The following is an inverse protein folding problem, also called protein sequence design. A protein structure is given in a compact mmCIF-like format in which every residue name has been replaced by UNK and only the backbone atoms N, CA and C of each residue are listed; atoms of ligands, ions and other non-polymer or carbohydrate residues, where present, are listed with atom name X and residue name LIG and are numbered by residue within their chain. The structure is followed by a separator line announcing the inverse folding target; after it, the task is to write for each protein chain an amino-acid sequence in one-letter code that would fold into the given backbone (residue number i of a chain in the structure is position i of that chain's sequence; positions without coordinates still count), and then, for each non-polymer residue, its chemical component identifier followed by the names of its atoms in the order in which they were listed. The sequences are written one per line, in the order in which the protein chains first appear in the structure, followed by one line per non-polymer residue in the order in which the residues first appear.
data_IF_497906242637
#
_entry.id   IF_497906242637
#
_cell.length_a   1.000
_cell.length_b   1.000
_cell.length_c   1.000
_cell.angle_alpha   90.00
_cell.angle_beta   90.00
_cell.angle_gamma   90.00
#
_symmetry.space_group_name_H-M   'P 1'
#
loop_
_entity.id
_entity.type
_entity.pdbx_description
1 polymer ?
#
# COMPACT_ATOMS: atom_id res chain seq x y z
N UNK A 1 28.54 11.09 -24.40
CA UNK A 1 28.04 10.73 -23.38
C UNK A 1 26.78 11.77 -22.76
N UNK A 2 25.75 10.83 -23.36
CA UNK A 2 24.48 11.77 -23.42
C UNK A 2 23.89 11.96 -21.95
N UNK A 3 22.81 12.95 -21.28
CA UNK A 3 22.38 13.06 -20.17
C UNK A 3 21.46 11.82 -19.71
N UNK A 4 20.79 10.69 -20.61
CA UNK A 4 20.40 9.66 -20.63
C UNK A 4 21.37 8.96 -19.93
N UNK A 5 22.38 8.57 -19.68
CA UNK A 5 23.45 7.87 -19.12
C UNK A 5 23.63 8.64 -17.42
N UNK A 6 23.44 9.42 -17.52
CA UNK A 6 22.92 10.25 -15.91
C UNK A 6 21.78 9.77 -15.45
N UNK A 7 20.35 9.98 -16.28
CA UNK A 7 19.75 10.17 -15.40
C UNK A 7 19.53 8.24 -15.06
N UNK A 8 19.81 7.36 -15.72
CA UNK A 8 19.98 5.69 -15.71
C UNK A 8 20.85 5.59 -14.62
N UNK A 9 22.34 6.38 -14.30
CA UNK A 9 23.09 6.00 -13.69
C UNK A 9 22.30 6.43 -12.26
N UNK A 10 22.05 7.74 -11.89
CA UNK A 10 20.90 8.28 -11.21
C UNK A 10 19.67 7.45 -10.76
N UNK A 11 19.26 6.30 -11.74
CA UNK A 11 18.03 6.01 -11.14
C UNK A 11 18.52 4.23 -10.82
N UNK A 12 19.61 3.90 -11.41
CA UNK A 12 20.48 2.75 -11.03
C UNK A 12 21.08 2.94 -9.76
N UNK A 13 21.59 3.99 -9.54
CA UNK A 13 22.33 4.70 -8.53
C UNK A 13 21.36 4.82 -7.21
N UNK A 14 20.14 5.32 -7.89
CA UNK A 14 19.39 5.60 -6.67
C UNK A 14 18.69 4.34 -6.50
N UNK A 15 18.42 3.21 -7.16
CA UNK A 15 18.00 1.81 -7.03
C UNK A 15 19.28 1.43 -6.01
N UNK A 16 20.59 1.61 -6.34
CA UNK A 16 21.54 0.99 -5.36
C UNK A 16 21.61 2.24 -4.11
N UNK A 17 21.27 3.40 -4.11
CA UNK A 17 21.31 4.51 -3.38
C UNK A 17 19.65 3.73 -2.28
N UNK A 18 19.94 2.82 -1.47
CA UNK A 18 19.08 2.43 -0.91
C UNK A 18 17.32 2.24 -1.31
N UNK A 19 17.61 1.04 -1.92
CA UNK A 19 16.40 -0.19 -1.95
C UNK A 19 16.59 0.11 -0.37
N UNK A 20 15.73 0.39 0.25
CA UNK A 20 15.85 -0.40 1.79
C UNK A 20 15.40 -1.43 2.34
N UNK A 21 16.33 -2.55 2.01
CA UNK A 21 15.98 -3.64 1.74
C UNK A 21 15.32 -3.96 2.50
N UNK A 22 13.93 -4.47 1.73
CA UNK A 22 12.94 -5.24 2.59
C UNK A 22 13.26 -6.06 3.69
N UNK A 23 14.11 -6.09 4.96
CA UNK A 23 13.92 -7.07 6.02
C UNK A 23 13.01 -7.43 6.47
N UNK A 24 11.73 -6.78 6.40
CA UNK A 24 10.41 -7.51 6.97
C UNK A 24 10.16 -8.46 6.22
N UNK A 25 9.75 -9.62 6.62
CA UNK A 25 9.37 -10.85 5.89
C UNK A 25 7.52 -10.45 5.48
N UNK A 26 7.19 -9.83 5.74
CA UNK A 26 5.57 -9.76 5.44
C UNK A 26 5.31 -8.63 4.20
N UNK A 27 6.33 -7.71 4.45
CA UNK A 27 6.58 -6.47 3.39
C UNK A 27 7.70 -7.22 2.37
N UNK A 28 8.30 -8.28 2.08
CA UNK A 28 8.44 -9.49 1.16
C UNK A 28 7.60 -10.10 -0.07
N UNK A 29 6.33 -10.12 0.99
CA UNK A 29 5.17 -11.35 0.12
C UNK A 29 4.89 -9.54 -0.58
N UNK A 30 4.72 -8.40 -0.09
CA UNK A 30 4.07 -8.00 -1.12
C UNK A 30 4.87 -7.19 -2.33
N UNK A 31 5.98 -7.49 -2.22
CA UNK A 31 7.03 -7.43 -2.76
C UNK A 31 7.01 -8.60 -4.16
N UNK A 32 7.11 -10.00 -3.41
CA UNK A 32 6.54 -11.13 -4.42
C UNK A 32 5.29 -10.95 -5.69
N UNK A 33 3.92 -9.98 -4.97
CA UNK A 33 3.07 -9.86 -5.54
C UNK A 33 3.61 -8.69 -6.42
N UNK A 34 4.37 -7.94 -6.63
CA UNK A 34 4.00 -6.51 -6.96
C UNK A 34 5.40 -6.76 -8.55
N UNK A 35 6.51 -7.67 -8.00
CA UNK A 35 7.00 -7.91 -9.03
C UNK A 35 6.28 -8.82 -10.45
N UNK A 36 5.33 -9.57 -10.05
CA UNK A 36 4.56 -10.27 -10.28
C UNK A 36 3.87 -9.61 -11.63
N UNK A 37 2.69 -8.90 -10.63
CA UNK A 37 1.54 -8.46 -11.11
C UNK A 37 1.92 -7.05 -11.88
N UNK A 38 3.15 -5.77 -11.36
CA UNK A 38 3.06 -4.55 -12.11
C UNK A 38 4.77 -4.42 -11.36
N UNK A 39 5.64 -5.01 -11.84
CA UNK A 39 6.96 -4.90 -11.74
C UNK A 39 7.47 -3.51 -12.27
N UNK A 40 6.87 -2.77 -13.20
CA UNK A 40 7.35 -1.06 -13.58
C UNK A 40 7.18 -0.52 -12.47
N UNK A 41 5.96 -0.89 -11.22
CA UNK A 41 6.75 0.01 -9.99
C UNK A 41 7.23 -0.56 -8.89
N UNK A 42 7.82 -1.47 -8.95
CA UNK A 42 8.75 -2.31 -7.80
C UNK A 42 9.82 -1.68 -7.32
N UNK A 43 10.02 -1.19 -8.20
CA UNK A 43 11.30 0.18 -7.81
C UNK A 43 11.08 1.32 -6.59
N UNK A 44 9.99 1.80 -6.70
CA UNK A 44 9.19 2.83 -6.07
C UNK A 44 8.01 3.11 -5.33
N UNK A 45 7.09 2.17 -5.15
CA UNK A 45 6.28 1.73 -4.52
C UNK A 45 6.40 2.00 -3.04
N UNK A 46 7.64 1.34 -2.97
CA UNK A 46 8.25 1.10 -1.49
C UNK A 46 9.02 2.37 -0.67
N UNK A 47 8.78 3.38 -1.77
CA UNK A 47 9.48 4.89 -1.08
C UNK A 47 8.78 5.49 -0.03
N UNK A 48 9.92 5.57 1.09
CA UNK A 48 9.55 5.84 2.34
C UNK A 48 10.53 7.17 2.45
N UNK A 49 10.03 8.20 3.40
CA UNK A 49 10.42 9.58 3.09
C UNK A 49 11.08 9.20 4.06
N UNK A 50 12.66 8.84 4.46
CA UNK A 50 13.16 8.39 5.39
C UNK A 50 15.10 9.12 5.29
N UNK A 51 15.19 9.53 4.51
CA UNK A 51 16.45 9.79 4.18
C UNK A 51 17.35 11.23 3.87
N UNK A 52 16.44 12.76 3.63
CA UNK A 52 16.45 13.67 3.34
C UNK A 52 17.13 14.63 4.43
N UNK A 53 18.64 15.19 4.46
CA UNK A 53 18.78 16.13 5.30
C UNK A 53 18.06 17.27 5.39
N UNK A 54 17.05 18.00 4.65
CA UNK A 54 15.92 18.75 4.53
C UNK A 54 14.91 18.40 5.31
N UNK A 55 14.83 17.71 5.99
CA UNK A 55 14.41 16.72 7.35
C UNK A 55 14.83 17.01 8.84
N UNK A 56 15.93 17.54 8.70
CA UNK A 56 16.62 17.89 10.01
C UNK A 56 16.02 19.27 10.71
N UNK A 57 15.11 19.99 10.20
CA UNK A 57 15.06 21.26 10.27
C UNK A 57 13.02 20.73 11.13
N UNK A 58 12.50 19.99 10.47
CA UNK A 58 11.47 19.61 11.06
C UNK A 58 10.83 17.87 11.65
N UNK A 59 12.06 17.66 12.09
CA UNK A 59 12.27 15.77 12.57
C UNK A 59 11.24 15.76 13.75
N UNK A 60 11.04 16.98 14.81
CA UNK A 60 10.30 16.35 15.86
C UNK A 60 8.46 16.26 15.19
N UNK A 61 7.85 17.03 14.47
CA UNK A 61 6.53 16.71 13.84
C UNK A 61 6.46 15.80 13.27
N UNK A 62 7.44 15.11 12.39
CA UNK A 62 7.30 14.10 11.73
C UNK A 62 7.22 12.74 12.08
N UNK A 63 8.46 12.68 12.98
CA UNK A 63 8.21 11.46 14.25
C UNK A 63 7.24 10.99 15.09
N UNK A 64 6.32 12.16 15.32
CA UNK A 64 5.27 12.45 16.08
C UNK A 64 3.94 12.18 15.14
N UNK A 65 3.97 12.48 14.02
CA UNK A 65 2.98 12.09 13.16
C UNK A 65 3.11 10.81 12.43
N UNK A 66 4.27 9.86 12.42
CA UNK A 66 4.85 8.84 12.20
C UNK A 66 3.89 7.89 13.14
N UNK A 67 4.18 8.34 14.25
CA UNK A 67 3.71 7.68 15.49
C UNK A 67 1.81 7.59 15.48
N UNK A 68 1.58 8.36 15.41
CA UNK A 68 -0.05 8.75 15.55
C UNK A 68 -0.31 7.66 14.45
N UNK A 69 0.15 7.85 13.17
CA UNK A 69 -0.03 6.71 12.06
C UNK A 69 0.43 5.36 12.77
N UNK A 70 1.03 5.21 12.86
CA UNK A 70 0.90 3.28 14.01
C UNK A 70 -0.33 3.37 14.90
N UNK A 71 -0.15 4.09 15.89
CA UNK A 71 -1.49 4.54 16.63
C UNK A 71 -3.02 4.16 15.67
N UNK A 72 -3.24 4.81 14.89
CA UNK A 72 -3.64 4.94 13.62
C UNK A 72 -4.11 3.25 12.80
N UNK A 73 -3.40 2.79 12.19
CA UNK A 73 -3.14 1.43 12.13
C UNK A 73 -3.79 1.06 13.01
N UNK A 74 -3.14 0.34 14.47
CA UNK A 74 -3.70 -0.42 14.99
C UNK A 74 -4.74 0.08 15.74
N UNK A 75 -5.51 1.46 15.99
CA UNK A 75 -7.13 1.59 15.31
C UNK A 75 -7.97 1.07 14.43
N UNK A 76 -7.35 1.55 13.32
CA UNK A 76 -7.93 0.95 12.35
C UNK A 76 -8.20 -0.78 12.38
N UNK A 77 -7.52 -1.83 12.85
CA UNK A 77 -7.22 -3.02 13.54
C UNK A 77 -8.09 -3.46 15.00
N UNK A 78 -8.40 -2.73 15.30
CA UNK A 78 -9.76 -3.04 16.54
C UNK A 78 -8.77 -3.01 17.63
N UNK A 79 -7.34 -2.75 17.80
CA UNK A 79 -6.76 -2.38 19.20
C UNK A 79 -6.38 -1.23 19.63
N UNK A 80 -7.70 -0.99 20.65
CA UNK A 80 -7.66 0.45 20.95
C UNK A 80 -6.16 1.03 22.12
N UNK A 81 -5.89 -0.49 23.31
CA UNK A 81 -4.69 -0.12 23.90
C UNK A 81 -3.52 -0.60 23.10
N UNK A 82 -2.61 0.54 23.25
CA UNK A 82 -1.49 0.00 22.51
C UNK A 82 0.07 0.72 23.67
N UNK A 83 1.32 -0.57 23.27
CA UNK A 83 2.30 -0.17 24.59
C UNK A 83 2.95 0.16 24.12
N UNK A 84 4.17 0.98 24.55
CA UNK A 84 5.33 1.26 23.94
C UNK A 84 6.10 0.56 22.69
N UNK A 85 6.92 -0.78 23.67
CA UNK A 85 7.09 -1.68 22.33
C UNK A 85 6.80 -2.19 21.67
N UNK A 86 5.12 -1.98 21.16
CA UNK A 86 4.22 -2.18 20.16
C UNK A 86 4.62 -1.24 18.55
N UNK A 87 4.35 0.14 19.61
CA UNK A 87 4.86 1.49 18.54
C UNK A 87 6.14 1.22 18.15
N UNK A 88 7.47 0.61 18.86
CA UNK A 88 8.62 0.31 18.45
C UNK A 88 8.74 -0.61 17.30
N UNK A 89 8.24 -1.65 18.03
CA UNK A 89 8.09 -2.80 16.57
C UNK A 89 7.21 -2.24 15.39
N UNK A 90 6.41 -1.90 15.34
CA UNK A 90 5.88 -1.09 14.37
C UNK A 90 6.48 0.02 13.28
N UNK A 91 6.96 0.49 13.96
CA UNK A 91 7.97 1.96 13.26
C UNK A 91 9.17 1.27 12.41
N UNK A 92 9.74 0.26 12.73
CA UNK A 92 10.81 -0.12 12.12
C UNK A 92 10.18 -0.79 11.46
N UNK A 93 9.02 -1.60 10.78
CA UNK A 93 9.14 -2.03 9.64
C UNK A 93 8.61 -0.79 8.54
N UNK A 94 8.03 -0.04 8.80
CA UNK A 94 7.59 1.22 8.28
C UNK A 94 8.94 2.36 8.12
N UNK A 95 9.91 2.49 8.64
CA UNK A 95 10.16 3.87 8.96
C UNK A 95 11.77 3.30 9.41
N UNK A 96 12.82 3.95 9.21
CA UNK A 96 13.97 4.40 9.69
C UNK A 96 14.19 3.99 11.29
N UNK A 97 14.48 3.07 11.98
CA UNK A 97 15.05 2.60 13.41
C UNK A 97 14.97 4.00 14.23
N UNK A 98 14.47 4.04 15.63
CA UNK A 98 14.72 5.41 16.29
C UNK A 98 14.40 4.32 17.75
N UNK A 99 15.59 5.34 18.40
CA UNK A 99 15.23 4.66 19.95
C UNK A 99 14.24 4.54 20.43
N UNK A 100 13.82 3.35 21.33
CA UNK A 100 12.74 2.99 22.46
C UNK A 100 12.60 4.71 23.01
N UNK A 101 13.23 5.16 23.53
CA UNK A 101 13.54 6.40 24.57
C UNK A 101 12.70 7.45 23.78
N UNK A 102 13.04 7.63 22.76
CA UNK A 102 12.76 8.99 21.90
C UNK A 102 10.88 8.17 21.32
N UNK A 103 10.61 6.90 21.05
CA UNK A 103 9.81 6.89 21.08
C UNK A 103 8.67 7.23 21.92
N UNK A 104 9.26 6.42 23.47
CA UNK A 104 8.56 7.23 24.32
C UNK A 104 8.35 8.80 24.99
N UNK A 105 9.21 9.59 24.70
CA UNK A 105 8.98 10.69 24.68
C UNK A 105 8.08 11.17 23.33
N UNK A 106 7.90 11.26 22.56
CA UNK A 106 6.75 11.44 21.53
C UNK A 106 5.77 11.10 22.53
N UNK A 107 5.09 9.51 22.72
CA UNK A 107 4.23 9.77 23.42
C UNK A 107 3.61 10.04 24.42
N UNK A 108 4.37 10.11 25.31
CA UNK A 108 4.45 11.35 26.19
C UNK A 108 3.72 12.67 25.63
N UNK A 109 4.48 13.18 24.70
CA UNK A 109 4.47 14.66 24.29
C UNK A 109 3.11 14.77 23.50
N UNK A 110 2.44 13.48 23.29
CA UNK A 110 0.99 13.54 22.48
C UNK A 110 0.36 13.50 23.42
N UNK A 111 0.55 12.64 24.99
CA UNK A 111 -0.06 12.53 26.19
C UNK A 111 -0.10 14.34 26.86
N UNK A 112 0.30 14.67 26.80
CA UNK A 112 0.19 16.48 27.24
C UNK A 112 -0.64 17.22 26.55
N UNK A 113 -0.76 16.65 25.07
CA UNK A 113 -1.58 17.64 24.49
C UNK A 113 -2.80 17.18 24.24
N UNK A 114 -3.17 16.03 25.05
CA UNK A 114 -4.66 15.34 25.01
C UNK A 114 -4.61 14.65 24.08
N UNK A 115 -3.81 14.84 22.56
CA UNK A 115 -4.17 13.69 21.25
C UNK A 115 -4.49 11.99 22.32
N UNK A 116 -3.52 11.68 23.48
CA UNK A 116 -3.63 10.24 23.58
C UNK A 116 -4.16 10.54 24.98
N UNK A 117 -4.40 9.10 26.16
CA UNK A 117 -4.57 9.57 27.34
C UNK A 117 -3.83 7.93 27.39
N UNK A 118 -3.10 7.77 28.66
CA UNK A 118 -3.07 6.98 29.63
C UNK A 118 -3.65 5.96 30.40
N UNK A 119 -3.38 4.84 30.64
CA UNK A 119 -3.85 3.87 31.43
C UNK A 119 -2.78 2.86 31.70
N UNK A 120 -2.74 2.65 32.36
CA UNK A 120 -1.88 1.51 33.23
C UNK A 120 -2.36 -0.10 33.56
N UNK A 121 -1.76 -1.03 33.41
CA UNK A 121 -2.22 -2.44 33.97
C UNK A 121 -0.94 -2.98 34.57
N UNK A 122 -0.92 -3.33 35.66
CA UNK A 122 0.72 -2.99 36.43
C UNK A 122 1.83 -2.69 35.93
N UNK A 123 2.89 -3.13 35.19
CA UNK A 123 3.86 -2.40 34.93
C UNK A 123 3.82 -1.69 33.51
N UNK A 124 2.78 -2.17 32.85
CA UNK A 124 2.70 -1.68 31.41
C UNK A 124 1.82 -0.76 31.27
N UNK A 125 2.55 0.11 30.39
CA UNK A 125 2.19 1.14 29.93
C UNK A 125 0.86 1.65 28.72
N UNK A 126 -0.23 1.79 28.86
CA UNK A 126 -0.95 1.48 27.29
C UNK A 126 -1.34 3.19 27.01
N UNK A 127 -1.21 3.57 25.47
CA UNK A 127 -1.69 5.00 25.23
C UNK A 127 -2.78 4.44 24.02
N UNK A 128 -4.05 5.48 24.20
CA UNK A 128 -5.15 5.06 24.09
C UNK A 128 -5.53 6.67 23.06
N UNK A 129 -6.27 7.14 21.75
CA UNK A 129 -6.74 7.71 22.06
C UNK A 129 -7.57 8.72 22.92
N UNK A 130 -7.34 9.88 22.86
CA UNK A 130 -8.46 10.61 23.81
C UNK A 130 -9.48 10.43 22.93
N UNK A 131 -9.78 10.81 21.85
CA UNK A 131 -11.04 10.80 20.87
C UNK A 131 -10.81 10.10 19.60
N UNK A 132 -11.81 9.62 19.09
CA UNK A 132 -12.01 8.78 17.73
C UNK A 132 -11.28 9.38 16.89
N UNK A 133 -10.38 9.17 15.87
CA UNK A 133 -9.83 9.75 14.66
C UNK A 133 -10.99 10.25 13.91
N UNK A 134 -10.76 11.37 12.99
CA UNK A 134 -11.95 12.02 12.50
C UNK A 134 -12.35 11.45 10.91
N UNK A 135 -13.45 11.09 10.95
CA UNK A 135 -14.22 10.29 9.49
C UNK A 135 -14.58 11.52 8.38
N UNK A 136 -14.22 11.14 7.36
CA UNK A 136 -14.11 11.82 6.19
C UNK A 136 -14.15 12.86 5.91
N UNK A 137 -12.78 13.19 6.47
CA UNK A 137 -11.69 14.83 6.27
C UNK A 137 -10.97 14.55 5.10
N UNK A 138 -10.80 15.85 4.32
CA UNK A 138 -10.41 16.28 3.84
C UNK A 138 -8.66 15.36 3.42
N UNK A 139 -8.24 14.48 2.37
CA UNK A 139 -6.91 14.04 3.13
C UNK A 139 -5.83 14.57 3.10
N UNK A 140 -5.81 15.93 3.00
CA UNK A 140 -4.74 16.81 3.06
C UNK A 140 -4.60 17.19 4.33
N UNK A 141 -5.63 17.53 5.34
CA UNK A 141 -5.87 17.67 6.48
C UNK A 141 -5.75 16.37 7.41
N UNK A 142 -5.94 15.30 6.52
CA UNK A 142 -5.55 14.07 7.65
C UNK A 142 -4.29 13.80 7.97
N UNK A 143 -3.19 13.74 6.42
CA UNK A 143 -1.83 13.16 6.11
C UNK A 143 -0.67 14.58 6.86
N UNK A 144 -1.65 15.82 7.12
CA UNK A 144 -1.23 16.44 8.27
C UNK A 144 -0.88 15.90 9.87
N UNK A 145 -1.63 15.27 9.94
CA UNK A 145 -1.58 15.30 11.87
C UNK A 145 -1.35 13.42 11.65
N UNK A 146 -1.92 12.62 10.36
CA UNK A 146 -1.50 11.10 10.45
C UNK A 146 -0.71 10.73 9.33
N UNK A 147 0.54 10.07 9.55
CA UNK A 147 0.85 9.14 8.64
C UNK A 147 0.39 7.75 8.06
N UNK A 148 0.01 8.02 7.10
CA UNK A 148 -0.98 7.08 6.18
C UNK A 148 -0.51 5.64 5.71
N UNK A 149 0.76 5.28 5.79
CA UNK A 149 1.79 4.56 5.37
C UNK A 149 1.29 3.19 5.98
N UNK A 150 1.55 3.11 7.25
CA UNK A 150 1.26 2.10 8.31
C UNK A 150 -0.12 1.22 7.67
N UNK A 151 -0.98 1.94 7.91
CA UNK A 151 -2.53 1.66 7.42
C UNK A 151 -2.91 1.21 6.23
N UNK A 152 -2.22 1.91 4.93
CA UNK A 152 -2.10 0.97 3.59
C UNK A 152 -1.23 -0.21 3.10
N UNK A 153 -0.30 -0.29 4.14
CA UNK A 153 0.26 -1.53 3.74
C UNK A 153 -0.14 -2.13 4.72
N UNK A 154 -0.47 -2.01 6.22
CA UNK A 154 -1.46 -3.14 6.51
C UNK A 154 -2.44 -3.73 5.79
N UNK A 155 -3.35 -2.57 5.15
CA UNK A 155 -4.21 -3.36 3.90
C UNK A 155 -3.44 -4.15 3.06
N UNK A 156 -2.69 -3.51 1.97
CA UNK A 156 -1.87 -4.18 1.15
C UNK A 156 -1.29 -5.28 1.21
N UNK A 157 -0.88 -5.82 3.20
CA UNK A 157 -0.74 -7.33 3.35
C UNK A 157 -2.07 -8.15 3.59
N UNK A 158 -2.99 -7.68 3.73
CA UNK A 158 -4.19 -8.03 3.72
C UNK A 158 -4.67 -8.70 2.45
N UNK A 159 -4.68 -8.34 1.27
CA UNK A 159 -4.93 -8.09 -0.02
C UNK A 159 -4.03 -9.51 -0.59
N UNK A 160 -2.58 -9.00 -0.12
CA UNK A 160 -1.73 -9.89 -0.80
C UNK A 160 -1.50 -11.55 -0.05
N UNK A 161 -2.34 -11.61 1.23
CA UNK A 161 -2.54 -12.77 1.79
C UNK A 161 -3.63 -13.16 0.69
N UNK A 162 -4.81 -12.77 0.27
CA UNK A 162 -5.48 -13.09 -0.28
C UNK A 162 -5.22 -13.90 -1.66
N UNK A 163 -4.81 -12.75 -2.50
CA UNK A 163 -3.79 -13.32 -3.87
C UNK A 163 -3.01 -14.36 -3.72
N UNK A 164 -2.32 -14.41 -2.39
CA UNK A 164 -1.51 -15.98 -2.15
C UNK A 164 -1.93 -16.90 -1.95
N UNK A 165 -3.43 -16.70 -0.86
CA UNK A 165 -3.86 -18.14 -1.00
C UNK A 165 -5.30 -18.28 -1.79
N UNK A 166 -5.13 -17.77 -3.02
CA UNK A 166 -6.35 -17.78 -3.74
C UNK A 166 -6.87 -19.16 -4.10
N UNK A 167 -5.94 -20.49 -4.32
CA UNK A 167 -6.28 -21.36 -5.00
C UNK A 167 -6.95 -22.37 -3.53
N UNK A 168 -6.86 -21.72 -2.08
CA UNK A 168 -7.67 -22.53 -0.96
C UNK A 168 -8.81 -21.29 -0.77
N UNK A 169 -8.86 -20.11 -0.66
CA UNK A 169 -10.51 -19.39 -0.40
C UNK A 169 -11.04 -20.40 -1.95
N UNK A 170 -10.56 -20.50 -3.11
CA UNK A 170 -11.62 -21.11 -4.43
C UNK A 170 -12.22 -22.27 -4.03
N UNK A 171 -10.98 -23.26 -3.26
CA UNK A 171 -11.35 -24.63 -3.04
C UNK A 171 -12.29 -23.83 -1.88
N UNK A 172 -12.36 -23.45 -1.03
CA UNK A 172 -13.30 -23.62 0.13
C UNK A 172 -14.77 -23.05 -0.32
N UNK A 173 -14.53 -22.77 -1.46
CA UNK A 173 -16.07 -21.59 -2.06
C UNK A 173 -16.78 -22.87 -3.05
N UNK A 174 -15.84 -23.35 -3.59
CA UNK A 174 -16.46 -24.17 -4.88
C UNK A 174 -16.55 -26.04 -4.71
N UNK A 175 -16.95 -26.10 -3.45
CA UNK A 175 -17.92 -27.23 -3.47
C UNK A 175 -18.72 -28.18 -4.60
N UNK A 176 -19.06 -27.09 -5.34
CA UNK A 176 -20.32 -27.35 -6.11
C UNK A 176 -19.72 -27.07 -7.47
N UNK A 177 -18.89 -26.62 -8.25
CA UNK A 177 -18.19 -25.80 -9.57
C UNK A 177 -17.46 -27.00 -10.24
N UNK A 178 -17.86 -27.62 -11.44
CA UNK A 178 -17.07 -28.15 -12.60
C UNK A 178 -15.37 -27.84 -12.63
N UNK A 179 -14.23 -29.02 -12.69
CA UNK A 179 -13.03 -28.87 -12.55
C UNK A 179 -12.43 -28.09 -13.65
N UNK A 180 -13.40 -27.63 -14.85
CA UNK A 180 -12.49 -26.65 -16.00
C UNK A 180 -12.54 -25.76 -15.63
N UNK A 181 -13.42 -24.95 -14.55
CA UNK A 181 -13.76 -23.52 -13.88
C UNK A 181 -12.52 -23.29 -12.59
N UNK A 182 -12.18 -23.99 -12.51
CA UNK A 182 -11.39 -23.40 -10.80
C UNK A 182 -9.98 -22.52 -11.66
N UNK A 183 -9.48 -23.45 -12.45
CA UNK A 183 -8.21 -22.15 -12.56
C UNK A 183 -8.41 -20.82 -13.13
N UNK A 184 -9.56 -20.67 -13.96
CA UNK A 184 -9.76 -19.31 -14.86
C UNK A 184 -10.38 -18.78 -13.62
N UNK A 185 -10.77 -18.94 -12.49
CA UNK A 185 -11.43 -18.57 -11.34
C UNK A 185 -10.16 -18.21 -10.42
N UNK A 186 -9.42 -18.75 -10.49
CA UNK A 186 -8.47 -18.15 -9.14
C UNK A 186 -7.74 -17.69 -10.10
N UNK A 187 -7.44 -17.72 -11.75
CA UNK A 187 -6.33 -16.32 -12.41
C UNK A 187 -7.03 -15.22 -12.16
N UNK A 188 -8.80 -15.27 -12.24
CA UNK A 188 -9.22 -13.68 -12.01
C UNK A 188 -9.36 -13.45 -10.44
N UNK A 189 -9.30 -14.34 -9.58
CA UNK A 189 -9.67 -13.79 -8.27
C UNK A 189 -8.08 -13.31 -7.95
N UNK A 190 -7.05 -13.66 -8.40
CA UNK A 190 -5.48 -13.22 -8.30
C UNK A 190 -5.38 -12.22 -9.06
N UNK A 191 -6.25 -11.56 -10.46
CA UNK A 191 -6.36 -10.36 -11.22
C UNK A 191 -6.75 -9.22 -10.34
N UNK A 192 -7.89 -9.71 -10.15
CA UNK A 192 -8.78 -8.85 -8.51
C UNK A 192 -8.13 -8.31 -7.44
N UNK A 193 -7.11 -9.02 -6.80
CA UNK A 193 -6.87 -8.90 -5.66
C UNK A 193 -5.38 -7.86 -5.93
N UNK A 194 -4.53 -8.69 -7.15
CA UNK A 194 -3.85 -7.27 -7.54
C UNK A 194 -4.01 -6.10 -8.07
N UNK A 195 -5.34 -5.60 -8.59
CA UNK A 195 -5.49 -4.31 -8.98
C UNK A 195 -5.76 -3.93 -7.50
N UNK A 196 -6.58 -4.70 -6.72
CA UNK A 196 -7.02 -3.97 -5.16
C UNK A 196 -5.90 -3.58 -4.78
N UNK A 197 -4.72 -4.18 -4.24
CA UNK A 197 -3.56 -4.11 -3.88
C UNK A 197 -2.44 -2.66 -4.73
N UNK A 198 -2.53 -2.63 -6.62
CA UNK A 198 -2.17 -1.68 -6.55
C UNK A 198 -2.95 -0.41 -7.09
N UNK A 199 -4.13 -0.83 -6.67
CA UNK A 199 -5.14 0.42 -6.01
C UNK A 199 -5.01 1.20 -5.05
N UNK A 200 -4.53 0.18 -3.67
CA UNK A 200 -3.98 0.91 -2.72
C UNK A 200 -3.34 1.59 -2.76
N UNK A 201 -1.73 1.19 -3.64
CA UNK A 201 -0.85 2.23 -3.71
C UNK A 201 -0.91 3.22 -4.37
N UNK A 202 -1.49 3.50 -5.45
CA UNK A 202 -2.03 4.36 -5.80
C UNK A 202 -2.94 5.63 -4.73
N UNK A 203 -4.09 5.26 -3.74
CA UNK A 203 -4.76 6.09 -2.98
C UNK A 203 -3.97 6.53 -1.99
N UNK A 204 -2.48 5.43 -1.44
CA UNK A 204 -1.10 6.04 -0.64
C UNK A 204 -0.96 7.19 -1.00
N UNK A 205 -0.28 6.69 -2.59
CA UNK A 205 0.29 8.36 -3.21
C UNK A 205 -0.15 9.40 -3.48
N UNK A 206 -1.53 9.48 -3.88
CA UNK A 206 -2.43 10.59 -3.92
C UNK A 206 -2.51 11.08 -2.70
N UNK A 207 -2.60 10.65 -1.16
CA UNK A 207 -2.69 10.88 0.04
C UNK A 207 -1.03 11.90 0.34
N UNK A 208 -0.54 10.98 -0.11
CA UNK A 208 1.12 11.16 -0.04
C UNK A 208 1.91 12.60 -0.35
N UNK A 209 1.41 13.01 -1.68
CA UNK A 209 1.13 14.05 -2.24
C UNK A 209 0.89 15.17 -1.42
N UNK A 210 -0.28 15.07 -0.88
CA UNK A 210 -0.90 16.03 -0.14
C UNK A 210 -0.39 16.61 1.25
N UNK A 211 0.87 15.55 1.90
CA UNK A 211 1.51 16.00 3.06
C UNK A 211 2.74 16.91 2.65
N UNK A 212 2.41 17.56 4.20
CA UNK A 212 3.49 18.64 4.26
C UNK A 212 4.97 18.40 4.97
N UNK A 213 5.14 17.27 4.90
CA UNK A 213 6.33 16.52 5.49
C UNK A 213 6.82 16.10 3.92
N UNK A 214 6.35 15.74 3.06
CA UNK A 214 6.52 15.07 1.76
C UNK A 214 7.21 15.74 0.88
N UNK A 215 8.22 14.80 0.28
CA UNK A 215 8.90 15.62 -1.10
C UNK A 215 7.83 15.47 -2.31
N UNK A 216 7.35 16.15 -2.88
CA UNK A 216 6.00 16.13 -3.60
C UNK A 216 6.40 15.56 -4.84
N UNK A 217 7.16 15.90 -5.36
CA UNK A 217 8.47 15.35 -6.66
C UNK A 217 8.51 14.09 -6.83
N UNK A 218 9.07 13.26 -5.84
CA UNK A 218 8.72 11.81 -5.75
C UNK A 218 7.33 11.19 -5.56
N UNK A 219 6.84 12.01 -4.86
CA UNK A 219 5.01 10.91 -4.37
C UNK A 219 4.44 11.56 -6.08
N UNK A 220 4.60 12.89 -6.62
CA UNK A 220 3.90 13.02 -8.10
C UNK A 220 4.38 12.00 -9.03
N UNK A 221 5.80 11.84 -9.14
CA UNK A 221 5.92 10.65 -10.01
C UNK A 221 6.10 9.18 -9.55
N UNK A 222 6.15 8.98 -8.34
CA UNK A 222 5.40 7.45 -7.84
C UNK A 222 3.50 7.83 -8.31
N UNK A 223 2.68 8.88 -8.12
CA UNK A 223 1.36 8.86 -8.87
C UNK A 223 1.21 8.00 -9.91
N UNK A 224 2.26 9.23 -10.36
CA UNK A 224 1.82 8.99 -12.16
C UNK A 224 2.48 7.62 -12.96
N UNK A 225 3.52 7.02 -12.36
CA UNK A 225 3.46 5.87 -12.68
C UNK A 225 3.07 4.73 -12.08
N UNK A 226 2.13 4.79 -10.74
CA UNK A 226 1.06 3.74 -10.77
C UNK A 226 0.20 4.49 -11.41
N UNK A 227 -0.29 5.68 -11.63
CA UNK A 227 -1.82 5.67 -12.43
C UNK A 227 -1.54 5.17 -13.83
N UNK A 228 -0.89 5.10 -14.47
CA UNK A 228 -0.28 4.45 -15.80
C UNK A 228 -0.84 2.97 -15.34
N UNK A 229 0.09 2.76 -14.24
CA UNK A 229 0.08 0.81 -14.40
C UNK A 229 -1.66 0.41 -14.33
N UNK A 230 -2.09 1.25 -13.23
CA UNK A 230 -3.53 1.01 -12.64
C UNK A 230 -4.49 0.98 -14.10
N UNK A 231 -4.25 2.07 -14.88
CA UNK A 231 -4.96 1.90 -15.90
C UNK A 231 -4.58 1.06 -17.29
N UNK A 232 -3.24 0.68 -17.05
CA UNK A 232 -3.42 -0.75 -17.93
C UNK A 232 -3.73 -2.05 -17.52
N UNK A 233 -4.80 -2.02 -16.61
CA UNK A 233 -4.65 -3.28 -16.12
C UNK A 233 -6.54 -3.07 -15.23
N UNK A 234 -6.89 -1.83 -15.93
CA UNK A 234 -8.63 -1.07 -15.20
C UNK A 234 -9.23 -0.79 -16.60
N UNK A 235 -8.37 -0.20 -17.51
CA UNK A 235 -9.07 0.68 -19.08
C UNK A 235 -10.46 -0.12 -19.35
N UNK A 236 -10.70 -0.92 -19.74
CA UNK A 236 -11.19 -1.79 -20.43
C UNK A 236 -12.62 -2.65 -19.58
N UNK A 237 -12.18 -2.98 -18.07
CA UNK A 237 -13.05 -3.28 -17.14
C UNK A 237 -14.37 -2.62 -16.93
N UNK A 238 -15.28 -2.75 -16.58
CA UNK A 238 -16.62 -2.66 -16.40
C UNK A 238 -16.73 -1.19 -14.73
N UNK A 239 -17.32 -0.29 -14.79
CA UNK A 239 -17.31 0.85 -14.11
C UNK A 239 -17.77 0.27 -12.31
N UNK A 240 -18.83 -0.67 -12.92
CA UNK A 240 -19.21 -0.99 -11.65
C UNK A 240 -18.49 -1.99 -11.02
N UNK A 241 -17.28 -2.77 -11.33
CA UNK A 241 -16.42 -3.67 -11.21
C UNK A 241 -15.24 -2.91 -10.30
N UNK A 242 -15.10 -1.78 -10.80
CA UNK A 242 -14.39 -0.37 -10.47
C UNK A 242 -14.65 0.06 -9.18
N UNK A 243 -15.74 0.58 -9.38
CA UNK A 243 -16.47 1.48 -8.18
C UNK A 243 -16.82 1.14 -7.46
N UNK A 244 -17.19 -0.08 -7.65
CA UNK A 244 -18.40 -0.78 -6.16
C UNK A 244 -17.34 -1.76 -5.84
N UNK A 245 -16.61 -2.41 -6.23
CA UNK A 245 -15.61 -3.23 -5.46
C UNK A 245 -13.94 -2.60 -5.52
N UNK A 246 -13.55 -2.33 -6.14
CA UNK A 246 -11.68 -2.17 -6.43
C UNK A 246 -11.83 -0.69 -5.53
N UNK A 247 -12.50 0.44 -5.92
CA UNK A 247 -12.08 1.36 -5.13
C UNK A 247 -12.73 1.44 -3.90
N UNK A 248 -13.77 0.68 -3.29
CA UNK A 248 -14.16 0.63 -1.88
C UNK A 248 -13.54 -0.67 -0.73
N UNK A 249 -12.84 -1.44 -1.87
CA UNK A 249 -11.65 -2.87 -1.25
C UNK A 249 -10.52 -1.82 -1.17
N UNK A 250 -10.08 -0.99 -1.75
CA UNK A 250 -8.38 -0.60 -2.23
C UNK A 250 -8.31 0.78 -0.95
N UNK A 251 -9.45 1.41 0.00
CA UNK A 251 -9.66 2.67 0.52
C UNK A 251 -9.99 2.06 2.26
N UNK A 252 -9.12 3.07 2.90
CA UNK A 252 -8.90 2.93 4.43
C UNK A 252 -10.31 3.88 5.40
N UNK A 253 -10.70 2.87 6.19
CA UNK A 253 -12.22 3.14 6.57
C UNK A 253 -12.70 4.76 6.74
N UNK A 254 -11.38 5.14 7.49
CA UNK A 254 -11.30 6.72 7.83
C UNK A 254 -11.63 7.79 6.11
N UNK A 255 -11.37 7.15 5.40
CA UNK A 255 -11.71 7.93 3.88
C UNK A 255 -12.66 6.69 3.25
N UNK A 256 -13.74 6.47 4.12
CA UNK A 256 -14.69 5.66 3.63
C UNK A 256 -14.82 3.88 2.74
N UNK A 257 -13.84 3.58 3.18
CA UNK A 257 -13.50 2.29 2.61
C UNK A 257 -13.72 1.37 3.68
N UNK A 258 -13.79 -0.20 3.42
CA UNK A 258 -14.02 -1.47 4.06
C UNK A 258 -13.20 -1.40 5.13
N UNK A 259 -13.82 -1.52 6.47
CA UNK A 259 -12.71 -2.34 7.57
C UNK A 259 -12.70 -3.77 8.10
N UNK A 260 -11.47 -4.18 7.02
CA UNK A 260 -11.22 -5.66 6.21
C UNK A 260 -10.59 -6.57 8.10
N UNK A 261 -10.84 -5.75 9.04
CA UNK A 261 -10.60 -6.72 10.25
C UNK A 261 -11.75 -7.13 11.02
N UNK A 262 -13.01 -6.85 10.70
CA UNK A 262 -14.01 -7.44 11.07
C UNK A 262 -13.97 -8.88 10.03
N UNK A 263 -14.42 -9.33 11.11
CA UNK A 263 -14.60 -11.65 10.39
C UNK A 263 -15.31 -11.56 9.43
N UNK A 264 -16.54 -10.52 9.98
CA UNK A 264 -17.75 -10.64 9.17
C UNK A 264 -17.33 -10.06 7.53
N UNK A 265 -16.31 -9.49 7.64
CA UNK A 265 -16.20 -8.48 6.46
C UNK A 265 -15.81 -8.88 5.81
N UNK A 266 -14.10 -9.85 6.31
CA UNK A 266 -13.17 -10.62 5.40
C UNK A 266 -13.45 -11.89 4.57
N UNK A 267 -15.09 -12.35 5.43
CA UNK A 267 -15.71 -13.58 4.65
C UNK A 267 -16.47 -12.53 3.57
N UNK A 268 -16.96 -11.41 3.60
CA UNK A 268 -18.36 -11.20 2.50
C UNK A 268 -16.87 -10.03 1.49
N UNK A 269 -15.29 -9.96 2.04
CA UNK A 269 -14.75 -9.41 0.91
C UNK A 269 -14.76 -10.64 -0.06
N UNK A 270 -13.88 -11.99 0.52
CA UNK A 270 -13.45 -12.88 -0.18
C UNK A 270 -14.74 -13.43 -1.07
N UNK A 271 -16.10 -13.21 -0.97
CA UNK A 271 -17.26 -13.71 -1.19
C UNK A 271 -17.54 -12.86 -2.61
N UNK A 272 -16.91 -11.40 -2.30
CA UNK A 272 -17.50 -10.12 -2.91
C UNK A 272 -16.36 -10.58 -4.35
N UNK A 273 -14.77 -11.05 -4.13
CA UNK A 273 -14.04 -11.02 -5.22
C UNK A 273 -14.30 -12.78 -5.71
N UNK A 274 -14.67 -13.70 -5.41
CA UNK A 274 -14.89 -14.69 -6.04
C UNK A 274 -16.32 -14.64 -6.96
N UNK A 275 -17.40 -13.88 -6.59
CA UNK A 275 -18.43 -13.72 -7.22
C UNK A 275 -18.01 -12.60 -8.52
N UNK A 276 -17.32 -11.44 -8.20
CA UNK A 276 -16.81 -10.99 -9.12
C UNK A 276 -16.15 -11.32 -9.96
N UNK A 277 -15.03 -12.51 -9.79
CA UNK A 277 -14.41 -13.25 -10.82
C UNK A 277 -14.74 -13.88 -11.69
N UNK A 278 -15.88 -14.53 -11.03
CA UNK A 278 -17.26 -15.36 -12.09
C UNK A 278 -17.66 -14.69 -12.85
N UNK A 279 -18.52 -13.55 -12.58
CA UNK A 279 -19.13 -12.52 -12.82
C UNK A 279 -18.80 -11.77 -13.97
N UNK A 280 -17.76 -11.08 -13.54
CA UNK A 280 -17.29 -10.62 -14.66
C UNK A 280 -15.86 -11.34 -15.72
N UNK A 281 -16.28 -12.44 -15.84
CA UNK A 281 -15.08 -13.64 -16.36
C UNK A 281 -14.55 -13.18 -17.61
N UNK A 282 -15.98 -12.91 -18.67
CA UNK A 282 -15.31 -12.16 -20.28
C UNK A 282 -14.62 -10.66 -19.91
N UNK A 283 -15.15 -10.03 -19.26
CA UNK A 283 -14.00 -8.78 -19.49
C UNK A 283 -12.82 -8.84 -18.38
N UNK A 284 -12.51 -9.79 -17.75
CA UNK A 284 -11.41 -10.26 -17.11
C UNK A 284 -10.55 -10.57 -17.92
N UNK A 285 -10.79 -11.85 -18.62
CA UNK A 285 -9.99 -12.28 -19.78
C UNK A 285 -9.75 -11.35 -21.03
N UNK A 286 -10.63 -10.10 -21.36
CA UNK A 286 -10.49 -9.30 -22.35
C UNK A 286 -9.13 -8.28 -21.46
N UNK A 287 -9.49 -7.99 -20.51
CA UNK A 287 -7.97 -6.87 -19.77
C UNK A 287 -7.23 -7.97 -19.57
N UNK A 288 -6.57 -9.21 -19.24
CA UNK A 288 -5.65 -9.72 -18.77
C UNK A 288 -4.96 -9.78 -20.01
N UNK A 289 -5.39 -10.13 -21.45
CA UNK A 289 -4.91 -10.20 -22.73
C UNK A 289 -4.51 -8.84 -22.84
N UNK A 290 -5.27 -7.35 -22.92
CA UNK A 290 -4.69 -6.42 -23.14
C UNK A 290 -3.71 -5.92 -22.53
N UNK A 291 -3.65 -6.23 -20.95
CA UNK A 291 -2.04 -6.26 -19.88
C UNK A 291 -0.83 -6.77 -20.58
N UNK A 292 -1.50 -8.16 -20.83
CA UNK A 292 -0.24 -8.97 -21.67
C UNK A 292 0.23 -8.08 -22.87
N UNK A 293 -0.48 -8.00 -23.87
CA UNK A 293 0.00 -7.12 -24.94
C UNK A 293 0.75 -5.86 -24.54
N UNK A 294 -0.11 -4.88 -23.66
CA UNK A 294 0.66 -3.81 -23.20
C UNK A 294 1.86 -3.66 -23.17
N UNK A 295 2.27 -4.43 -22.03
CA UNK A 295 3.01 -4.93 -21.78
C UNK A 295 4.44 -5.30 -22.48
N UNK A 296 4.38 -6.08 -23.15
CA UNK A 296 4.99 -6.82 -24.28
C UNK A 296 5.31 -5.56 -25.27
N UNK A 297 4.70 -4.88 -25.58
CA UNK A 297 4.96 -3.45 -26.52
C UNK A 297 5.99 -2.68 -25.91
N UNK A 298 5.82 -2.43 -24.75
CA UNK A 298 6.38 -1.27 -24.17
C UNK A 298 8.19 -2.46 -24.02
N UNK A 299 8.24 -3.46 -23.41
CA UNK A 299 9.43 -4.09 -23.53
C UNK A 299 9.74 -3.87 -24.95
N UNK A 300 9.27 -3.82 -25.88
CA UNK A 300 9.73 -3.96 -27.49
C UNK A 300 10.22 -2.59 -27.71
N UNK A 301 9.25 -1.69 -27.16
CA UNK A 301 9.70 -0.02 -28.03
C UNK A 301 10.79 0.26 -26.79
N UNK A 302 11.54 -0.27 -25.68
CA UNK A 302 12.26 0.29 -24.62
C UNK A 302 13.43 -0.19 -25.33
N UNK A 303 14.08 -1.55 -25.80
CA UNK A 303 14.61 -2.60 -26.76
C UNK A 303 15.08 -1.44 -27.81
N UNK A 304 14.55 -1.01 -28.22
CA UNK A 304 14.41 -0.56 -29.79
C UNK A 304 15.22 0.86 -29.60
N UNK A 305 14.40 1.82 -28.33
CA UNK A 305 15.47 3.17 -27.99
C UNK A 305 16.49 2.93 -27.35
N UNK A 306 17.03 1.98 -26.38
CA UNK A 306 18.04 1.42 -26.36
C UNK A 306 19.28 1.12 -27.28
N UNK A 307 18.63 0.56 -28.09
CA UNK A 307 19.54 0.02 -29.36
C UNK A 307 19.75 1.21 -30.24
N UNK A 308 18.79 2.25 -30.51
CA UNK A 308 18.78 3.58 -31.08
C UNK A 308 20.07 4.69 -30.41
N UNK A 309 20.41 4.54 -29.19
CA UNK A 309 21.10 5.30 -28.44
C UNK A 309 22.02 4.81 -28.16
N UNK A 310 22.40 3.06 -28.77
CA UNK A 310 23.93 2.84 -29.12
C UNK A 310 24.75 3.38 -30.10
N UNK A 311 24.01 3.57 -31.30
CA UNK A 311 24.28 3.83 -32.48
C UNK A 311 24.40 5.52 -32.69
N UNK A 312 24.27 6.19 -32.01
CA UNK A 312 24.39 7.44 -31.64
C UNK A 312 25.83 7.80 -30.72
#
# INVERSE_FOLDING_TARGET
MSEKSDIERFLLESAKLESAQITNSDLKLIDKVVQNFAPEIAYIYQYREDESEEQQIKTGRLHENRILGIILKFYLEGKKKIATGEVEEEYKKYFKEIARSTISTYLNMLKRESTLYKERDGRIVYYIFYEDPPIGINPFWFTRIFCIIPAYFGRALYFVNLYMKAEKYIEEYNKDYYPGEKKILIRNFKFISGLIILKIFKKRSSKCVCCQFSKREIYNKLEDIIGVAVKDRSDVLPEDLLKNLIDTLSEIPIFKGLNIKSDDIREQIIKMIIKAADEYKKDLDFQIMVSKRRKALRLKQKKSLEEENINN
#
